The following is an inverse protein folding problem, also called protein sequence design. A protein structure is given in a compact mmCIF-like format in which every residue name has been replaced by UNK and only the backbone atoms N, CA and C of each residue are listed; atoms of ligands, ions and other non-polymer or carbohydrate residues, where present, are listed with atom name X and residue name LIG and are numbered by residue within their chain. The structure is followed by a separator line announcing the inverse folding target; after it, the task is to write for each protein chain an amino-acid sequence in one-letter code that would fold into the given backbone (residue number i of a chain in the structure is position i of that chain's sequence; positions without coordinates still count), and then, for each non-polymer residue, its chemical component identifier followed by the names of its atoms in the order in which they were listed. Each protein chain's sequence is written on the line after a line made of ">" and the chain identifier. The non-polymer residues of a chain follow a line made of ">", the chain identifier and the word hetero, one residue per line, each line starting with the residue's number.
data_IF_851238364574
#
_entry.id   IF_851238364574
#
_cell.length_a   1.000
_cell.length_b   1.000
_cell.length_c   1.000
_cell.angle_alpha   90.00
_cell.angle_beta   90.00
_cell.angle_gamma   90.00
#
_symmetry.space_group_name_H-M   'P 1'
#
loop_
_entity.id
_entity.type
_entity.pdbx_description
1 polymer ?
#
# COMPACT_ATOMS: atom_id res chain seq x y z
N UNK A 1 -9.47 -23.31 9.76
CA UNK A 1 -9.40 -22.04 10.27
C UNK A 1 -10.31 -21.03 10.06
N UNK A 2 -10.30 -20.18 11.60
CA UNK A 2 -11.42 -19.22 11.45
C UNK A 2 -11.07 -18.18 10.36
N UNK A 3 -12.11 -17.08 10.18
CA UNK A 3 -11.51 -15.92 9.58
C UNK A 3 -10.58 -14.82 10.54
N UNK A 4 -9.09 -14.64 10.62
CA UNK A 4 -8.78 -13.74 11.34
C UNK A 4 -9.81 -12.45 11.67
N UNK A 5 -10.42 -11.86 10.85
CA UNK A 5 -11.02 -10.50 11.24
C UNK A 5 -12.26 -10.75 11.77
N UNK A 6 -13.30 -11.77 11.41
CA UNK A 6 -14.55 -11.91 12.08
C UNK A 6 -14.13 -12.87 13.46
N UNK A 7 -13.36 -13.25 13.24
CA UNK A 7 -12.98 -14.90 14.50
C UNK A 7 -14.05 -16.17 14.46
N UNK A 8 -15.09 -15.94 14.63
CA UNK A 8 -16.34 -16.99 14.03
C UNK A 8 -16.62 -17.68 13.01
N UNK A 9 -16.16 -17.19 11.75
CA UNK A 9 -16.66 -17.54 10.52
C UNK A 9 -15.42 -18.37 10.11
N UNK A 10 -15.30 -19.82 9.67
CA UNK A 10 -14.67 -19.97 9.35
C UNK A 10 -14.35 -20.06 7.68
N UNK A 11 -13.04 -20.14 7.19
CA UNK A 11 -12.52 -19.70 5.78
C UNK A 11 -12.88 -21.13 5.03
N UNK A 12 -13.26 -20.93 3.64
CA UNK A 12 -13.92 -21.49 2.89
C UNK A 12 -12.40 -21.50 1.33
N UNK A 13 -12.23 -22.18 0.96
CA UNK A 13 -11.53 -22.39 -0.31
C UNK A 13 -12.39 -21.38 -1.26
N UNK A 14 -11.43 -20.53 -1.66
CA UNK A 14 -11.86 -19.34 -2.64
C UNK A 14 -10.67 -19.24 -3.49
N UNK A 15 -11.22 -18.34 -4.62
CA UNK A 15 -10.12 -17.70 -5.86
C UNK A 15 -10.15 -16.51 -5.98
N UNK A 16 -9.24 -15.97 -5.33
CA UNK A 16 -8.67 -14.36 -5.64
C UNK A 16 -8.76 -13.99 -6.85
N UNK A 17 -7.77 -14.94 -7.69
CA UNK A 17 -7.92 -14.27 -9.23
C UNK A 17 -7.78 -15.98 -10.22
N UNK A 18 -8.02 -15.51 -10.85
CA UNK A 18 -7.90 -17.08 -12.26
C UNK A 18 -6.37 -17.67 -11.93
N UNK A 19 -6.06 -18.64 -11.78
CA UNK A 19 -5.06 -19.10 -10.92
C UNK A 19 -4.20 -19.11 -9.72
N UNK A 20 -5.08 -17.86 -9.02
CA UNK A 20 -4.51 -18.38 -7.35
C UNK A 20 -5.65 -18.20 -6.29
N UNK A 21 -5.10 -19.13 -5.83
CA UNK A 21 -6.06 -19.88 -4.78
C UNK A 21 -5.70 -19.14 -2.89
N UNK A 22 -6.80 -19.01 -2.72
CA UNK A 22 -7.01 -19.19 -1.04
C UNK A 22 -7.79 -19.45 -0.48
N UNK A 23 -7.92 -18.61 1.21
CA UNK A 23 -8.79 -19.30 1.69
C UNK A 23 -10.00 -17.81 2.04
N UNK A 24 -10.88 -17.51 1.38
CA UNK A 24 -12.07 -16.82 1.88
C UNK A 24 -12.97 -16.41 2.52
N UNK A 25 -13.32 -15.46 3.46
CA UNK A 25 -14.58 -15.38 4.76
C UNK A 25 -15.64 -14.57 3.75
N UNK A 26 -17.06 -16.00 3.84
CA UNK A 26 -18.51 -15.45 3.35
C UNK A 26 -18.76 -14.59 4.12
N UNK A 27 -18.06 -13.80 4.77
CA UNK A 27 -19.11 -12.37 5.80
C UNK A 27 -18.31 -11.78 5.68
N UNK A 28 -17.36 -11.10 5.21
CA UNK A 28 -16.21 -10.52 5.23
C UNK A 28 -15.48 -9.97 3.88
N UNK A 29 -15.57 -11.17 3.11
CA UNK A 29 -15.21 -11.02 1.82
C UNK A 29 -13.89 -11.37 1.67
N UNK A 30 -13.01 -11.24 3.13
CA UNK A 30 -11.36 -11.34 3.25
C UNK A 30 -10.65 -12.30 2.61
N UNK A 31 -9.42 -12.61 2.56
CA UNK A 31 -9.04 -13.83 1.88
C UNK A 31 -7.76 -14.08 2.51
N UNK A 32 -7.35 -15.26 2.51
CA UNK A 32 -6.22 -15.58 3.33
C UNK A 32 -5.13 -16.17 1.98
N UNK A 33 -4.04 -15.60 1.46
CA UNK A 33 -3.26 -16.25 0.67
C UNK A 33 -1.85 -16.47 0.82
N UNK A 34 -1.21 -17.71 0.57
CA UNK A 34 0.19 -18.14 0.70
C UNK A 34 0.59 -16.89 -0.19
N UNK A 35 1.59 -16.42 0.75
CA UNK A 35 2.85 -16.19 -0.65
C UNK A 35 3.32 -17.30 -1.74
N UNK A 36 3.64 -18.41 -1.54
CA UNK A 36 4.09 -19.33 -2.32
C UNK A 36 3.25 -19.64 -3.12
N UNK A 37 1.90 -19.62 -3.10
CA UNK A 37 0.78 -19.36 -4.08
C UNK A 37 0.88 -18.46 -5.06
N UNK A 38 0.96 -17.31 -4.27
CA UNK A 38 1.25 -16.03 -5.16
C UNK A 38 2.36 -16.65 -5.80
N UNK A 39 3.74 -16.63 -5.53
CA UNK A 39 4.57 -16.67 -6.16
C UNK A 39 4.79 -17.18 -7.09
N UNK A 40 4.15 -18.78 -7.47
CA UNK A 40 3.75 -19.48 -8.15
C UNK A 40 2.92 -18.73 -9.65
N UNK A 41 1.79 -18.57 -8.76
CA UNK A 41 0.76 -17.69 -9.77
C UNK A 41 1.59 -16.33 -10.92
N UNK A 42 1.99 -15.40 -9.81
CA UNK A 42 2.51 -14.51 -10.61
C UNK A 42 3.72 -14.42 -11.55
N UNK A 43 4.45 -16.16 -11.31
CA UNK A 43 5.65 -16.20 -12.30
C UNK A 43 4.87 -16.85 -13.29
N UNK A 44 3.33 -17.03 -13.77
CA UNK A 44 2.87 -17.65 -15.05
C UNK A 44 1.96 -16.57 -15.59
N UNK A 45 1.89 -15.58 -14.67
CA UNK A 45 1.04 -14.34 -15.91
C UNK A 45 2.35 -13.68 -16.66
N UNK A 46 1.15 -13.47 -17.86
CA UNK A 46 2.17 -12.48 -18.76
C UNK A 46 3.22 -11.37 -18.29
N UNK A 47 4.00 -10.83 -18.39
CA UNK A 47 4.27 -9.50 -18.29
C UNK A 47 3.63 -8.65 -18.86
N UNK A 48 2.81 -7.86 -17.83
CA UNK A 48 1.45 -6.62 -17.68
C UNK A 48 2.40 -5.78 -18.78
N UNK A 49 2.00 -5.34 -20.07
CA UNK A 49 2.22 -4.35 -20.75
C UNK A 49 0.68 -3.23 -20.25
N UNK A 50 1.52 -1.92 -19.52
CA UNK A 50 0.85 -1.13 -18.58
C UNK A 50 -0.59 -0.75 -19.40
N UNK A 51 -1.57 -0.82 -18.86
CA UNK A 51 -2.51 0.14 -19.38
C UNK A 51 -2.57 1.10 -18.54
N UNK A 52 -2.61 2.05 -18.60
CA UNK A 52 -2.86 3.42 -17.81
C UNK A 52 -3.88 3.84 -17.69
N UNK A 53 -5.06 3.08 -16.80
CA UNK A 53 -6.23 3.40 -16.49
C UNK A 53 -5.98 3.88 -15.09
N UNK A 54 -6.78 4.89 -14.89
CA UNK A 54 -6.51 5.79 -13.75
C UNK A 54 -8.08 4.82 -12.99
N UNK A 55 -7.87 4.29 -12.11
CA UNK A 55 -8.75 3.39 -11.26
C UNK A 55 -8.89 4.25 -10.08
N UNK A 56 -10.36 5.00 -9.83
CA UNK A 56 -10.53 5.07 -8.48
C UNK A 56 -10.46 4.77 -7.63
N UNK A 57 -10.21 5.38 -6.16
CA UNK A 57 -9.67 5.06 -4.78
C UNK A 57 -10.76 3.74 -4.74
N UNK A 58 -10.50 3.33 -4.65
CA UNK A 58 -11.30 1.30 -3.88
C UNK A 58 -11.18 1.62 -2.59
N UNK A 59 -12.46 2.19 -1.73
CA UNK A 59 -12.33 1.71 -0.31
C UNK A 59 -12.30 0.11 0.07
N UNK A 60 -11.32 0.31 0.31
CA UNK A 60 -10.45 -1.13 0.79
C UNK A 60 -11.26 -1.46 2.26
N UNK A 61 -11.98 -2.22 2.49
CA UNK A 61 -12.40 -2.24 4.27
C UNK A 61 -10.60 -2.56 5.00
N UNK A 62 -10.89 -1.58 5.90
CA UNK A 62 -9.39 -1.93 6.52
C UNK A 62 -9.62 -2.47 8.11
N UNK A 63 -9.21 -3.63 8.62
CA UNK A 63 -9.57 -3.99 9.70
C UNK A 63 -8.23 -3.43 10.50
N UNK A 64 -8.82 -2.49 11.74
CA UNK A 64 -8.25 -1.55 12.37
C UNK A 64 -7.11 -2.52 13.48
N UNK A 65 -7.52 -3.30 14.07
CA UNK A 65 -6.88 -4.36 14.83
C UNK A 65 -6.08 -5.54 14.38
N UNK A 66 -5.09 -5.64 15.38
CA UNK A 66 -3.91 -6.78 14.78
C UNK A 66 -4.51 -7.83 14.82
N UNK A 67 -4.04 -8.30 13.67
CA UNK A 67 -4.77 -10.13 13.61
C UNK A 67 -4.14 -10.82 13.75
N UNK A 68 -4.09 -12.51 14.06
CA UNK A 68 -3.54 -13.63 14.15
C UNK A 68 -3.74 -14.20 13.09
N UNK A 69 -2.52 -14.78 12.92
CA UNK A 69 -2.67 -15.84 11.58
C UNK A 69 -3.71 -17.07 11.81
N UNK A 70 -4.23 -17.33 10.75
CA UNK A 70 -5.32 -18.65 11.53
C UNK A 70 -4.33 -19.70 10.98
N UNK A 71 -3.30 -20.26 11.15
CA UNK A 71 -2.67 -21.30 10.95
C UNK A 71 -1.87 -21.82 11.78
N UNK A 72 -1.19 -20.32 12.24
CA UNK A 72 0.16 -20.23 13.07
C UNK A 72 -0.21 -19.84 14.61
N UNK A 73 -1.46 -18.83 14.33
CA UNK A 73 -1.93 -18.08 15.88
C UNK A 73 -0.94 -17.31 15.92
N UNK A 74 0.28 -16.84 15.39
CA UNK A 74 1.36 -15.58 15.31
C UNK A 74 0.73 -14.53 14.89
N UNK A 75 0.97 -13.13 15.51
CA UNK A 75 0.51 -11.75 15.06
C UNK A 75 0.98 -11.40 13.24
N UNK A 76 0.21 -10.95 12.68
CA UNK A 76 0.37 -10.59 11.50
C UNK A 76 1.01 -9.22 11.47
N UNK A 77 1.60 -8.72 10.81
CA UNK A 77 2.24 -7.35 10.39
C UNK A 77 1.44 -6.85 9.21
N UNK A 78 1.43 -5.28 9.95
CA UNK A 78 0.37 -4.20 8.86
C UNK A 78 1.27 -3.51 8.05
N UNK A 79 1.48 -4.18 6.54
CA UNK A 79 2.39 -3.36 6.03
C UNK A 79 1.07 -2.12 4.97
N UNK A 80 1.85 -0.73 4.38
CA UNK A 80 0.70 -0.05 3.85
C UNK A 80 1.30 -0.32 2.22
N UNK A 81 0.32 0.10 1.67
CA UNK A 81 0.31 -0.40 0.32
C UNK A 81 0.93 1.31 -0.04
N UNK A 82 0.21 2.17 0.23
CA UNK A 82 -0.03 3.35 -0.26
C UNK A 82 0.26 4.17 0.79
N UNK A 83 0.46 5.52 0.31
CA UNK A 83 0.54 6.85 1.24
C UNK A 83 -0.11 7.24 2.02
N UNK A 84 -1.48 6.60 1.85
CA UNK A 84 -2.78 7.19 2.25
C UNK A 84 -3.19 6.22 3.43
N UNK A 85 -3.57 6.68 4.76
CA UNK A 85 -3.22 5.65 5.87
C UNK A 85 -3.96 4.31 6.17
N UNK A 86 -5.37 4.51 5.05
CA UNK A 86 -5.98 3.36 5.27
C UNK A 86 -5.99 1.77 4.56
N UNK A 87 -5.10 1.82 3.51
CA UNK A 87 -4.62 0.48 2.95
C UNK A 87 -3.29 -0.05 3.35
N UNK A 88 -3.78 -1.45 4.04
CA UNK A 88 -2.81 -2.05 5.20
C UNK A 88 -3.18 -3.38 4.57
N UNK A 89 -2.25 -4.03 3.86
CA UNK A 89 -2.30 -5.66 4.04
C UNK A 89 -1.50 -6.03 5.30
N UNK A 90 -2.45 -7.13 5.49
CA UNK A 90 -1.44 -7.48 6.94
C UNK A 90 -1.15 -9.59 6.09
N UNK A 91 0.54 -9.47 6.83
CA UNK A 91 1.37 -10.27 6.61
C UNK A 91 1.85 -11.00 7.95
N UNK A 92 1.65 -12.86 7.61
CA UNK A 92 2.11 -13.91 8.55
C UNK A 92 3.79 -13.73 8.48
N UNK A 93 5.10 -13.46 9.57
CA UNK A 93 6.30 -13.24 8.95
C UNK A 93 6.79 -14.46 9.11
N UNK A 94 6.09 -15.99 9.93
CA UNK A 94 6.24 -16.90 10.18
C UNK A 94 5.98 -17.84 9.04
N UNK A 95 4.55 -17.91 8.33
CA UNK A 95 4.23 -19.01 7.76
C UNK A 95 3.62 -18.24 6.38
N UNK A 96 4.10 -17.05 5.76
CA UNK A 96 4.22 -16.44 4.43
C UNK A 96 2.40 -16.67 4.19
N UNK A 97 1.66 -16.42 5.11
CA UNK A 97 0.06 -16.15 5.16
C UNK A 97 -0.43 -14.78 4.59
N UNK A 98 -0.67 -14.03 3.72
CA UNK A 98 -0.90 -12.54 3.71
C UNK A 98 -2.91 -12.97 3.61
N UNK A 99 -3.04 -11.64 4.86
CA UNK A 99 -4.40 -11.90 4.78
C UNK A 99 -5.02 -10.18 3.96
N UNK A 100 -5.62 -10.60 3.27
CA UNK A 100 -6.20 -9.31 2.37
C UNK A 100 -7.87 -8.95 2.87
N UNK A 101 -8.07 -7.71 3.23
CA UNK A 101 -9.37 -7.45 3.08
C UNK A 101 -10.02 -7.09 1.78
N UNK A 102 -11.18 -7.31 2.72
CA UNK A 102 -12.38 -6.88 1.28
C UNK A 102 -12.19 -5.52 0.33
N UNK A 103 -11.65 -5.81 -0.72
CA UNK A 103 -11.50 -4.77 -2.14
C UNK A 103 -10.05 -4.47 -1.88
N UNK A 104 -9.19 -5.34 -1.26
CA UNK A 104 -7.48 -4.82 -1.21
C UNK A 104 -6.42 -5.61 -2.47
N UNK A 105 -7.66 -6.72 -2.72
CA UNK A 105 -6.96 -7.32 -4.02
C UNK A 105 -7.28 -6.55 -5.32
N UNK A 106 -8.50 -5.84 -5.24
CA UNK A 106 -8.95 -4.61 -6.33
C UNK A 106 -7.93 -3.28 -6.35
N UNK A 107 -7.65 -3.24 -5.25
CA UNK A 107 -6.71 -1.98 -4.90
C UNK A 107 -5.63 -2.39 -5.33
N UNK A 108 -4.66 -3.39 -4.84
CA UNK A 108 -3.71 -3.96 -5.42
C UNK A 108 -3.24 -4.16 -7.09
N UNK A 109 -3.85 -4.35 -7.93
CA UNK A 109 -4.28 -4.33 -9.46
C UNK A 109 -4.95 -2.83 -9.89
N UNK A 110 -5.59 -1.81 -9.00
CA UNK A 110 -5.73 -0.61 -9.78
C UNK A 110 -4.33 -0.10 -9.40
N UNK A 111 -3.34 -0.26 -8.22
CA UNK A 111 -2.32 0.65 -8.02
C UNK A 111 -1.05 -0.47 -9.56
N UNK A 112 -1.57 -1.47 -9.86
CA UNK A 112 -0.37 -1.97 -10.66
C UNK A 112 0.65 -2.48 -9.94
N UNK A 113 -0.14 -3.30 -8.64
CA UNK A 113 1.10 -3.72 -7.76
C UNK A 113 0.41 -5.18 -7.16
N UNK A 114 -0.24 -5.67 -8.00
CA UNK A 114 -0.90 -7.55 -8.18
C UNK A 114 -0.12 -8.45 -8.42
N UNK A 115 1.00 -8.17 -9.20
CA UNK A 115 2.54 -8.99 -9.15
C UNK A 115 3.47 -8.73 -8.55
N UNK A 116 3.50 -7.54 -8.09
CA UNK A 116 4.50 -7.25 -6.65
C UNK A 116 4.19 -7.09 -5.24
N UNK A 117 3.45 -7.71 -4.98
CA UNK A 117 2.67 -7.85 -3.68
C UNK A 117 3.62 -7.93 -2.51
N UNK A 118 4.89 -9.04 -3.18
CA UNK A 118 5.97 -9.17 -1.49
C UNK A 118 6.79 -7.52 -1.39
N UNK A 119 6.88 -6.91 -2.82
CA UNK A 119 7.82 -5.72 -2.45
C UNK A 119 6.80 -4.92 -1.41
N UNK A 120 5.71 -5.02 -0.83
CA UNK A 120 5.20 -4.35 -0.04
C UNK A 120 5.61 -4.43 1.14
N UNK A 121 5.93 -5.60 1.33
CA UNK A 121 6.72 -6.54 3.15
C UNK A 121 8.24 -6.07 2.85
N UNK A 122 8.47 -5.73 2.20
CA UNK A 122 10.04 -5.10 2.35
C UNK A 122 10.21 -3.33 3.42
N UNK A 123 11.52 -3.38 4.05
CA UNK A 123 11.28 -2.32 4.44
C UNK A 123 12.24 -0.90 3.53
N UNK A 124 12.25 -1.39 2.37
CA UNK A 124 12.60 -0.44 1.41
C UNK A 124 11.31 0.45 0.92
N UNK A 125 10.46 -0.52 0.40
CA UNK A 125 8.67 -0.19 0.77
C UNK A 125 8.34 0.40 1.98
N UNK A 126 8.48 0.10 2.67
CA UNK A 126 7.81 0.80 4.03
C UNK A 126 8.84 1.88 3.96
N UNK A 127 9.68 2.30 4.04
CA UNK A 127 10.57 3.53 4.10
C UNK A 127 10.37 4.45 3.02
N UNK A 128 9.72 4.18 1.52
CA UNK A 128 9.51 5.13 0.61
C UNK A 128 7.83 5.00 0.91
N UNK A 129 6.89 4.58 1.15
CA UNK A 129 5.55 4.86 1.43
C UNK A 129 5.58 5.91 2.50
N UNK A 130 6.23 5.69 4.13
CA UNK A 130 6.52 6.65 4.90
C UNK A 130 7.05 7.81 4.73
N UNK A 131 8.03 8.13 3.57
CA UNK A 131 8.15 9.38 3.04
C UNK A 131 7.49 10.27 2.09
N UNK A 132 7.01 9.94 1.35
CA UNK A 132 5.81 9.98 0.21
C UNK A 132 4.45 10.65 1.22
N UNK A 133 4.29 10.04 2.32
CA UNK A 133 2.80 10.37 3.51
C UNK A 133 3.44 11.29 3.99
N UNK A 134 4.58 11.69 4.67
CA UNK A 134 5.16 12.79 4.87
C UNK A 134 5.46 13.79 4.40
N UNK A 135 5.81 14.10 3.09
CA UNK A 135 5.76 14.74 2.23
C UNK A 135 4.35 15.45 1.64
N UNK A 136 3.72 14.66 1.00
CA UNK A 136 2.01 14.81 1.21
C UNK A 136 1.46 15.51 2.58
N UNK A 137 1.40 15.36 3.65
CA UNK A 137 1.47 15.67 4.75
C UNK A 137 1.95 17.45 4.79
N UNK A 138 3.16 17.15 4.81
CA UNK A 138 3.79 18.81 4.85
C UNK A 138 3.38 19.56 4.07
N UNK A 139 2.88 18.90 2.57
CA UNK A 139 2.42 20.20 1.53
C UNK A 139 1.06 20.19 1.49
N UNK A 140 -0.09 19.52 2.17
CA UNK A 140 -1.02 19.79 2.78
C UNK A 140 -0.95 20.89 3.79
N UNK A 141 -0.10 20.71 4.89
CA UNK A 141 -0.42 21.41 5.79
C UNK A 141 -0.23 22.70 5.07
N UNK A 142 0.91 22.99 4.39
CA UNK A 142 1.46 24.22 3.79
C UNK A 142 0.57 25.44 2.84
N UNK A 143 -0.28 24.14 2.18
CA UNK A 143 -1.60 24.62 1.62
C UNK A 143 -2.73 25.31 2.49
N UNK A 144 -2.98 24.19 3.18
CA UNK A 144 -3.56 25.14 4.14
C UNK A 144 -3.71 26.88 4.63
N UNK A 145 -2.49 27.06 5.04
CA UNK A 145 -1.55 27.88 5.57
C UNK A 145 -1.75 29.11 4.49
N UNK A 146 -1.12 28.90 3.15
CA UNK A 146 -0.90 29.60 2.26
C UNK A 146 -1.37 29.72 0.74
N UNK A 147 -2.23 28.82 0.98
CA UNK A 147 -2.97 28.65 -0.51
C UNK A 147 -2.35 27.77 -1.51
N UNK A 148 -2.95 27.41 -2.37
CA UNK A 148 -2.56 25.86 -2.93
C UNK A 148 -1.84 26.77 -4.24
N UNK A 149 -2.17 27.47 -4.64
CA UNK A 149 -0.82 28.38 -5.61
C UNK A 149 0.68 29.00 -4.86
N UNK A 150 0.34 29.46 -4.09
CA UNK A 150 1.63 29.89 -3.42
C UNK A 150 2.67 28.35 -2.90
N UNK A 151 1.88 27.66 -2.64
CA UNK A 151 2.78 26.10 -2.53
C UNK A 151 2.96 25.33 -4.08
N UNK A 152 2.15 26.02 -5.16
CA UNK A 152 2.69 25.32 -6.24
C UNK A 152 3.89 25.97 -6.95
N UNK A 153 3.94 27.28 -6.57
CA UNK A 153 5.07 28.47 -6.91
C UNK A 153 6.25 27.64 -6.59
N UNK A 154 6.17 27.53 -4.92
CA UNK A 154 6.71 27.13 -4.14
C UNK A 154 7.89 25.84 -4.10
N UNK A 155 6.84 24.64 -4.71
CA UNK A 155 7.79 23.58 -5.54
C UNK A 155 8.46 23.60 -6.43
N UNK A 156 7.43 24.70 -7.55
CA UNK A 156 8.66 24.93 -8.72
C UNK A 156 9.99 25.39 -8.65
N UNK A 157 10.08 26.38 -7.40
CA UNK A 157 11.21 26.86 -6.76
C UNK A 157 11.95 25.92 -6.08
N UNK A 158 11.16 24.96 -5.47
CA UNK A 158 12.33 23.93 -5.19
C UNK A 158 12.91 22.75 -5.71
N UNK A 159 11.78 22.68 -7.38
CA UNK A 159 12.45 21.65 -8.40
C UNK A 159 13.33 22.57 -8.36
N UNK A 160 13.56 23.48 -8.70
CA UNK A 160 14.56 24.33 -10.01
C UNK A 160 16.16 24.46 -8.90
N UNK A 161 16.04 25.05 -7.79
CA UNK A 161 16.78 24.68 -6.31
C UNK A 161 17.53 23.52 -6.39
N UNK A 162 16.73 22.10 -6.25
CA UNK A 162 17.07 20.91 -5.72
C UNK A 162 18.96 20.73 -6.39
N UNK A 163 19.18 20.49 -8.21
CA UNK A 163 20.25 20.73 -8.64
C UNK A 163 21.01 21.91 -8.97
N UNK A 164 20.83 22.78 -8.28
CA UNK A 164 21.38 23.93 -8.93
C UNK A 164 22.66 24.57 -8.11
N UNK A 165 23.85 24.50 -8.92
CA UNK A 165 25.10 24.63 -7.92
C UNK A 165 25.63 25.48 -6.75
N UNK A 166 24.67 26.53 -6.70
CA UNK A 166 25.08 27.49 -5.97
C UNK A 166 23.51 28.05 -4.75
N UNK A 167 22.99 26.01 -4.75
CA UNK A 167 21.28 26.23 -3.69
C UNK A 167 21.21 26.73 -2.27
N UNK A 168 22.43 26.97 -1.67
CA UNK A 168 22.81 27.35 -0.38
C UNK A 168 22.94 29.14 -0.38
N UNK A 169 23.46 29.77 -1.51
CA UNK A 169 23.19 31.24 -1.54
C UNK A 169 22.24 31.60 -1.98
N UNK A 170 21.26 31.27 -2.98
CA UNK A 170 20.34 31.69 -3.66
C UNK A 170 18.99 31.19 -2.35
N UNK A 171 18.96 30.56 -1.45
CA UNK A 171 18.01 30.29 -0.26
C UNK A 171 18.60 31.47 0.69
N UNK A 172 19.91 31.55 0.78
CA UNK A 172 20.21 32.86 1.66
C UNK A 172 19.72 34.35 1.42
N UNK A 173 19.60 34.26 -0.45
CA UNK A 173 18.81 35.72 -0.80
C UNK A 173 17.94 35.81 -0.80
N UNK A 174 16.47 34.70 -1.06
CA UNK A 174 15.41 34.81 -0.75
C UNK A 174 14.75 34.88 0.64
N UNK A 175 15.83 34.87 1.38
CA UNK A 175 15.23 34.68 2.61
C UNK A 175 15.40 36.07 3.36
N UNK A 176 16.07 36.71 2.48
CA UNK A 176 16.95 38.16 3.59
C UNK A 176 15.56 39.45 2.88
N UNK A 177 15.58 39.83 4.08
CA UNK A 177 14.63 40.68 3.94
C UNK A 177 14.98 42.35 3.15
#
# INVERSE_FOLDING_TARGET
>A
MHCPACRTTRLQPAKLEDGLLGHGCPQCSGTLVSLLHYRDWAERQPAQETPTALAAEAEAGETSHALSCPKCAKLMGKFQISGTRANRLDLCGTCDEAWLDSGEWQLLKALELSQRMPAIFTDAWQRQVRQQASEEARRERFSRIAGEEAIARADEIRAWLKDHPQRRELLFYIGHD
#
